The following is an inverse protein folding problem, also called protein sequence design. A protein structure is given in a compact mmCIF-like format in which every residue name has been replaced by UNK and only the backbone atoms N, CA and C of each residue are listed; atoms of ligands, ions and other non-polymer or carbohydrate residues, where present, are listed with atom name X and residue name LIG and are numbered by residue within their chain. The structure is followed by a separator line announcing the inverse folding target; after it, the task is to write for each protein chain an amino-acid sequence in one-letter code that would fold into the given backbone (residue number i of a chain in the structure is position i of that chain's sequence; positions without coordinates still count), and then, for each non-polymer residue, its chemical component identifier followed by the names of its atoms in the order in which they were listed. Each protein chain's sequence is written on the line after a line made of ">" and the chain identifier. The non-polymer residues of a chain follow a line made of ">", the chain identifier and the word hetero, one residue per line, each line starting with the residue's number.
data_IF_497025845952
#
_entry.id   IF_497025845952
#
_cell.length_a   1.000
_cell.length_b   1.000
_cell.length_c   1.000
_cell.angle_alpha   90.00
_cell.angle_beta   90.00
_cell.angle_gamma   90.00
#
_symmetry.space_group_name_H-M   'P 1'
#
loop_
_entity.id
_entity.type
_entity.pdbx_description
1 polymer ?
#
# COMPACT_ATOMS: atom_id res chain seq x y z
N UNK A 1 -4.48 63.90 13.08
CA UNK A 1 -4.97 62.82 11.78
C UNK A 1 -5.55 61.78 12.73
N UNK A 2 -6.56 61.72 13.56
CA UNK A 2 -6.28 60.33 14.95
C UNK A 2 -7.84 59.36 14.14
N UNK A 3 -9.11 59.76 13.68
CA UNK A 3 -9.97 59.04 13.49
C UNK A 3 -9.81 58.07 12.57
N UNK A 4 -8.85 58.31 11.36
CA UNK A 4 -9.02 56.94 10.20
C UNK A 4 -8.27 55.83 10.85
N UNK A 5 -7.45 55.96 11.62
CA UNK A 5 -6.26 54.88 12.22
C UNK A 5 -7.46 54.09 13.02
N UNK A 6 -8.13 54.40 14.34
CA UNK A 6 -9.08 53.83 14.82
C UNK A 6 -10.04 52.99 14.12
N UNK A 7 -10.52 53.15 12.97
CA UNK A 7 -11.28 52.56 11.79
C UNK A 7 -10.66 51.21 11.02
N UNK A 8 -9.53 51.43 11.17
CA UNK A 8 -8.28 50.12 10.35
C UNK A 8 -8.25 49.30 11.32
N UNK A 9 -7.37 49.82 13.33
CA UNK A 9 -7.10 48.86 14.25
C UNK A 9 -8.53 47.83 14.39
N UNK A 10 -9.75 48.74 14.25
CA UNK A 10 -10.84 48.03 14.91
C UNK A 10 -11.30 46.64 13.84
N UNK A 11 -11.68 47.36 12.66
CA UNK A 11 -11.71 46.46 11.83
C UNK A 11 -10.72 45.70 11.32
N UNK A 12 -9.22 45.41 11.83
CA UNK A 12 -8.10 44.65 11.44
C UNK A 12 -8.60 43.61 13.09
N UNK A 13 -9.03 44.13 14.01
CA UNK A 13 -9.49 43.27 15.70
C UNK A 13 -10.35 42.39 15.38
N UNK A 14 -11.44 43.00 14.51
CA UNK A 14 -12.28 42.00 14.15
C UNK A 14 -12.44 40.87 13.30
N UNK A 15 -11.51 41.50 12.21
CA UNK A 15 -11.29 39.78 11.49
C UNK A 15 -10.45 38.96 11.93
N UNK A 16 -9.10 39.45 12.62
CA UNK A 16 -8.47 38.52 13.73
C UNK A 16 -9.33 37.64 14.73
N UNK A 17 -10.13 38.76 14.95
CA UNK A 17 -11.06 37.92 16.14
C UNK A 17 -11.98 36.93 14.97
N UNK A 18 -12.50 37.21 14.58
CA UNK A 18 -13.14 36.42 13.88
C UNK A 18 -12.37 35.04 12.77
N UNK A 19 -11.16 35.03 12.38
CA UNK A 19 -10.08 34.20 12.41
C UNK A 19 -9.82 33.09 13.17
N UNK A 20 -10.01 33.12 14.37
CA UNK A 20 -9.70 33.02 15.78
C UNK A 20 -10.67 31.92 15.94
N UNK A 21 -11.83 32.86 15.78
CA UNK A 21 -12.94 32.21 16.22
C UNK A 21 -13.58 30.88 15.31
N UNK A 22 -13.32 31.27 13.92
CA UNK A 22 -13.59 30.29 13.05
C UNK A 22 -12.68 28.88 13.29
N UNK A 23 -11.19 29.28 13.65
CA UNK A 23 -10.31 28.38 14.05
C UNK A 23 -10.69 27.53 15.03
N UNK A 24 -11.59 27.46 16.22
CA UNK A 24 -12.40 27.28 17.15
C UNK A 24 -13.19 26.29 17.40
N UNK A 25 -13.71 26.32 15.50
CA UNK A 25 -14.66 25.59 15.45
C UNK A 25 -15.19 24.19 14.86
N UNK A 26 -13.78 23.94 14.33
CA UNK A 26 -13.20 22.43 13.70
C UNK A 26 -12.80 21.38 14.44
N UNK A 27 -12.82 21.04 15.94
CA UNK A 27 -12.86 20.06 16.32
C UNK A 27 -14.00 19.21 16.74
N UNK A 28 -14.77 19.20 16.06
CA UNK A 28 -15.96 18.12 16.63
C UNK A 28 -16.38 16.95 15.55
N UNK A 29 -16.13 15.78 15.46
CA UNK A 29 -16.86 14.57 15.53
C UNK A 29 -16.19 12.66 15.68
N UNK A 30 -15.92 12.72 16.73
CA UNK A 30 -15.50 11.66 17.22
C UNK A 30 -16.65 11.32 18.12
N UNK A 31 -17.71 10.38 17.85
CA UNK A 31 -18.74 9.95 18.23
C UNK A 31 -18.33 8.03 17.74
N UNK A 32 -18.81 7.23 18.49
CA UNK A 32 -18.58 7.27 19.96
C UNK A 32 -18.25 5.58 20.68
N UNK A 33 -17.64 4.93 21.63
CA UNK A 33 -17.19 3.92 22.96
C UNK A 33 -18.45 2.55 22.05
N UNK A 34 -17.76 1.77 22.08
CA UNK A 34 -18.43 1.00 22.67
C UNK A 34 -17.37 -0.43 23.15
N UNK A 35 -16.87 -0.39 23.97
CA UNK A 35 -16.16 -1.59 25.46
C UNK A 35 -17.38 -1.90 25.47
N UNK A 36 -17.72 -3.24 25.31
CA UNK A 36 -18.78 -4.16 26.37
C UNK A 36 -17.90 -5.61 26.86
N UNK A 37 -17.84 -5.46 27.76
CA UNK A 37 -17.25 -6.87 28.37
C UNK A 37 -18.27 -7.79 29.43
N UNK A 38 -17.50 -9.06 29.37
CA UNK A 38 -17.63 -10.37 29.85
C UNK A 38 -19.02 -11.03 30.14
N UNK A 39 -19.34 -12.27 29.49
CA UNK A 39 -18.68 -13.53 30.35
C UNK A 39 -18.81 -14.63 29.53
N UNK A 40 -18.22 -16.27 30.12
CA UNK A 40 -17.59 -16.40 31.75
C UNK A 40 -17.13 -17.98 30.54
N UNK A 41 -17.04 -18.98 31.33
CA UNK A 41 -16.21 -20.22 31.29
C UNK A 41 -16.00 -21.25 30.65
N UNK A 42 -15.96 -22.26 29.40
CA UNK A 42 -14.51 -22.94 29.52
C UNK A 42 -14.87 -24.00 30.33
N UNK A 43 -14.31 -25.15 30.29
CA UNK A 43 -13.10 -25.55 30.22
C UNK A 43 -12.28 -27.06 29.20
N UNK A 44 -11.83 -27.55 29.02
CA UNK A 44 -10.92 -28.85 28.34
C UNK A 44 -10.81 -29.03 27.02
N UNK A 45 -9.99 -29.86 26.26
CA UNK A 45 -8.63 -30.54 27.21
C UNK A 45 -7.28 -30.05 26.13
N UNK A 46 -5.93 -31.22 26.73
CA UNK A 46 -4.41 -31.17 26.04
C UNK A 46 -4.91 -32.05 25.22
N UNK A 47 -3.52 -32.21 24.61
CA UNK A 47 -2.57 -31.48 23.44
C UNK A 47 -1.23 -32.67 23.09
N UNK A 48 -0.44 -32.67 22.50
CA UNK A 48 1.07 -31.39 22.45
C UNK A 48 1.37 -31.24 21.37
N UNK A 49 2.22 -29.98 21.35
CA UNK A 49 3.93 -30.27 20.92
C UNK A 49 4.09 -30.54 19.04
N UNK A 50 4.45 -29.38 18.72
CA UNK A 50 5.44 -29.13 17.39
C UNK A 50 5.51 -28.28 17.23
N UNK A 51 6.69 -27.63 18.15
CA UNK A 51 8.30 -27.34 17.33
C UNK A 51 8.78 -26.17 17.08
N UNK A 52 9.22 -25.58 17.41
CA UNK A 52 9.75 -23.54 17.21
C UNK A 52 10.71 -23.57 15.88
N UNK A 53 9.88 -23.45 14.82
CA UNK A 53 10.79 -23.15 13.58
C UNK A 53 10.99 -21.43 13.22
N UNK A 54 11.38 -20.84 14.25
CA UNK A 54 11.42 -19.50 13.73
C UNK A 54 11.86 -18.82 12.20
N UNK A 55 10.40 -18.56 11.56
CA UNK A 55 10.64 -18.55 10.28
C UNK A 55 11.12 -16.94 10.11
N UNK A 56 12.51 -16.66 9.32
CA UNK A 56 13.36 -15.45 9.77
C UNK A 56 12.57 -14.05 9.35
N UNK A 57 12.00 -13.44 10.38
CA UNK A 57 11.27 -12.12 9.92
C UNK A 57 12.20 -11.09 8.88
N UNK A 58 10.44 -10.94 8.17
CA UNK A 58 10.08 -9.53 7.78
C UNK A 58 11.47 -8.78 6.85
N UNK A 59 11.79 -9.56 5.99
CA UNK A 59 12.24 -8.25 5.10
C UNK A 59 11.33 -8.70 4.05
N UNK A 60 9.69 -7.56 4.10
CA UNK A 60 9.70 -6.08 4.65
C UNK A 60 11.23 -5.65 3.79
N UNK A 61 10.54 -5.90 2.47
CA UNK A 61 11.08 -5.13 0.82
C UNK A 61 9.82 -4.16 1.20
N UNK A 62 10.22 -2.86 2.13
CA UNK A 62 10.04 -1.79 2.04
C UNK A 62 10.70 -1.03 0.80
N UNK A 63 10.59 -1.31 -0.65
CA UNK A 63 10.96 -0.69 -1.37
C UNK A 63 9.65 0.40 -2.24
N UNK A 64 9.76 1.39 -1.57
CA UNK A 64 8.66 2.23 -1.53
C UNK A 64 7.97 2.08 -3.45
N UNK A 65 7.16 2.07 -3.24
CA UNK A 65 5.84 2.10 -4.54
C UNK A 65 6.69 3.17 -5.11
N UNK A 66 7.10 3.52 -6.38
CA UNK A 66 7.74 4.16 -7.43
C UNK A 66 6.71 5.78 -7.31
N UNK A 67 6.88 6.87 -6.74
CA UNK A 67 5.89 8.14 -6.86
C UNK A 67 5.31 8.47 -8.31
N UNK A 68 4.28 8.81 -7.94
CA UNK A 68 3.41 8.61 -9.06
C UNK A 68 4.32 9.90 -10.48
N UNK A 69 4.98 10.26 -10.33
CA UNK A 69 6.03 11.52 -11.11
C UNK A 69 6.96 10.20 -11.71
N UNK A 70 7.30 9.38 -11.24
CA UNK A 70 8.85 8.59 -11.57
C UNK A 70 8.63 7.96 -13.15
N UNK A 71 6.86 7.42 -13.41
CA UNK A 71 6.31 7.08 -14.47
C UNK A 71 6.14 7.80 -15.86
N UNK A 72 6.12 8.96 -15.42
CA UNK A 72 6.54 10.09 -16.30
C UNK A 72 7.54 10.20 -16.75
N UNK A 73 8.56 10.13 -16.08
CA UNK A 73 9.92 10.65 -16.63
C UNK A 73 10.51 9.67 -17.04
N UNK A 74 9.90 8.43 -16.94
CA UNK A 74 10.61 7.38 -17.82
C UNK A 74 9.61 6.76 -19.32
N UNK A 75 8.54 7.73 -19.34
CA UNK A 75 8.16 7.33 -20.73
C UNK A 75 8.73 8.19 -21.41
N UNK A 76 9.52 9.42 -21.02
CA UNK A 76 10.43 10.45 -22.16
C UNK A 76 11.75 9.29 -22.90
N UNK A 77 12.48 8.34 -22.37
CA UNK A 77 13.22 7.67 -22.44
C UNK A 77 13.32 6.70 -23.90
N UNK A 78 12.03 6.57 -24.32
CA UNK A 78 11.58 5.27 -25.26
C UNK A 78 11.74 6.00 -26.77
N UNK A 79 12.70 5.12 -27.32
CA UNK A 79 12.84 5.75 -29.05
C UNK A 79 12.41 4.55 -30.02
N UNK A 80 12.54 4.77 -31.06
CA UNK A 80 12.43 3.73 -32.27
C UNK A 80 13.47 2.92 -32.14
N UNK A 81 14.75 2.66 -32.03
CA UNK A 81 16.00 2.50 -31.69
C UNK A 81 16.10 1.41 -29.98
N UNK A 82 15.30 2.13 -28.89
CA UNK A 82 15.03 1.27 -27.68
C UNK A 82 13.58 1.97 -27.08
N UNK A 83 12.65 0.51 -27.90
CA UNK A 83 11.39 0.99 -26.76
C UNK A 83 10.98 0.53 -25.85
N UNK A 84 9.84 0.71 -25.35
CA UNK A 84 9.72 0.81 -23.93
C UNK A 84 8.78 -0.74 -24.10
N UNK A 85 8.99 -1.71 -24.45
CA UNK A 85 8.14 -3.18 -24.13
C UNK A 85 9.26 -4.18 -23.72
N UNK A 86 8.90 -4.85 -22.73
CA UNK A 86 9.34 -5.81 -21.82
C UNK A 86 10.00 -6.56 -22.52
N UNK A 87 11.77 -7.16 -22.74
CA UNK A 87 12.44 -8.26 -23.01
C UNK A 87 11.90 -9.41 -22.39
N UNK A 88 12.19 -10.59 -23.06
CA UNK A 88 12.09 -12.18 -23.05
C UNK A 88 13.48 -12.49 -22.51
N UNK A 89 14.00 -13.17 -21.89
CA UNK A 89 15.16 -13.49 -20.73
C UNK A 89 15.48 -14.92 -21.16
N UNK A 90 16.61 -15.46 -20.98
CA UNK A 90 17.30 -17.00 -20.88
C UNK A 90 17.69 -17.00 -19.20
N UNK A 91 17.73 -16.23 -18.61
CA UNK A 91 18.18 -16.55 -17.42
C UNK A 91 16.98 -16.44 -16.20
N UNK A 92 16.59 -17.75 -15.95
CA UNK A 92 16.47 -17.99 -14.98
C UNK A 92 16.59 -17.55 -13.21
N UNK A 93 16.19 -16.96 -12.70
CA UNK A 93 16.48 -16.12 -11.36
C UNK A 93 16.87 -17.66 -10.43
N UNK A 94 17.59 -16.96 -9.66
CA UNK A 94 17.43 -18.68 -8.02
C UNK A 94 16.41 -19.12 -6.76
N UNK A 95 15.76 -17.74 -7.20
CA UNK A 95 14.66 -18.01 -6.29
C UNK A 95 13.61 -17.04 -6.59
N UNK A 96 12.25 -17.41 -6.04
CA UNK A 96 10.89 -16.64 -6.92
C UNK A 96 10.11 -16.37 -5.49
N UNK A 97 8.98 -15.05 -5.68
CA UNK A 97 8.58 -14.30 -4.97
C UNK A 97 7.25 -14.17 -5.64
N UNK A 98 5.86 -14.80 -4.91
CA UNK A 98 4.46 -14.84 -4.46
C UNK A 98 4.22 -13.24 -4.47
N UNK A 99 2.39 -13.03 -4.98
CA UNK A 99 1.60 -12.10 -4.60
C UNK A 99 0.65 -12.16 -2.93
N UNK A 100 1.44 -11.25 -2.05
CA UNK A 100 1.07 -11.99 -0.40
C UNK A 100 -0.36 -12.17 -0.54
N UNK A 101 -1.61 -12.33 -1.04
CA UNK A 101 -3.09 -13.00 -1.28
C UNK A 101 -2.72 -14.71 -1.53
N UNK A 102 -1.17 -14.82 -2.16
CA UNK A 102 -1.09 -16.69 -2.43
C UNK A 102 -0.35 -16.74 -1.33
N UNK A 103 0.44 -15.78 -1.02
CA UNK A 103 1.66 -16.48 0.39
C UNK A 103 0.94 -16.93 1.68
N UNK A 104 -0.53 -16.27 1.78
CA UNK A 104 -1.44 -16.50 2.66
C UNK A 104 -1.67 -17.78 2.59
N UNK A 105 -2.75 -18.36 1.34
CA UNK A 105 -2.82 -19.61 1.20
C UNK A 105 -1.97 -20.30 1.22
N UNK A 106 -0.74 -20.70 0.71
CA UNK A 106 0.53 -20.97 0.97
C UNK A 106 0.40 -21.25 2.87
N UNK A 107 0.85 -20.45 3.71
CA UNK A 107 0.42 -20.15 4.79
C UNK A 107 -0.12 -21.15 5.94
N UNK A 108 -1.82 -21.18 5.13
CA UNK A 108 -2.78 -22.00 5.16
C UNK A 108 -2.51 -23.28 4.76
N UNK A 109 -1.58 -23.64 3.93
CA UNK A 109 -1.52 -25.20 3.36
C UNK A 109 -3.04 -25.40 2.62
N UNK A 110 -3.83 -24.01 1.90
CA UNK A 110 -4.48 -24.16 0.69
C UNK A 110 -4.17 -24.09 -0.79
N UNK A 111 -3.01 -24.11 -1.03
CA UNK A 111 -1.76 -24.01 -1.68
C UNK A 111 -0.52 -24.55 -1.91
N UNK A 112 -0.05 -25.37 -2.63
CA UNK A 112 1.34 -25.37 -2.79
C UNK A 112 2.30 -24.14 -3.13
N UNK A 113 3.99 -24.31 -2.33
CA UNK A 113 4.56 -23.21 -2.63
C UNK A 113 4.69 -23.12 -4.43
N UNK A 114 5.46 -21.38 -4.74
CA UNK A 114 5.40 -20.81 -5.54
C UNK A 114 6.43 -21.95 -6.47
N UNK A 115 7.63 -22.80 -6.06
CA UNK A 115 8.48 -23.25 -6.82
C UNK A 115 8.21 -24.61 -7.06
N UNK A 116 6.70 -25.06 -6.45
CA UNK A 116 6.20 -26.23 -6.71
C UNK A 116 5.41 -26.71 -7.91
N UNK A 117 4.28 -24.90 -8.43
CA UNK A 117 4.05 -24.70 -9.05
C UNK A 117 4.53 -23.80 -10.45
N UNK A 118 5.47 -23.45 -10.36
CA UNK A 118 6.17 -23.24 -12.00
C UNK A 118 7.02 -24.34 -12.67
N UNK A 119 6.82 -23.94 -14.04
CA UNK A 119 7.59 -25.19 -14.64
C UNK A 119 8.76 -25.20 -14.55
N UNK A 120 9.89 -26.22 -14.48
CA UNK A 120 11.41 -26.26 -14.35
C UNK A 120 12.00 -25.72 -15.64
N UNK A 121 10.85 -24.48 -16.45
CA UNK A 121 11.43 -23.70 -17.34
C UNK A 121 11.12 -22.26 -17.13
N UNK A 122 10.49 -21.71 -16.52
CA UNK A 122 9.69 -20.52 -16.75
C UNK A 122 10.27 -19.45 -17.96
N UNK A 123 9.35 -19.09 -17.98
CA UNK A 123 9.42 -17.51 -19.21
C UNK A 123 9.56 -16.70 -18.31
N UNK A 124 10.96 -16.30 -18.47
CA UNK A 124 11.30 -15.02 -17.24
C UNK A 124 11.05 -13.62 -18.38
N UNK A 125 10.79 -12.69 -17.76
CA UNK A 125 9.94 -11.22 -18.79
C UNK A 125 10.98 -10.10 -17.74
N UNK A 126 12.25 -9.96 -18.32
CA UNK A 126 12.67 -8.12 -18.19
C UNK A 126 11.82 -7.15 -18.31
N UNK A 127 11.47 -6.43 -17.22
CA UNK A 127 10.34 -5.41 -17.27
C UNK A 127 11.42 -4.17 -18.23
N UNK A 128 10.51 -3.45 -18.84
CA UNK A 128 10.57 -2.38 -20.00
C UNK A 128 11.06 -1.01 -18.86
N UNK A 129 10.32 -0.89 -18.01
CA UNK A 129 11.08 0.31 -16.79
C UNK A 129 11.70 0.48 -15.98
N UNK A 130 10.58 -0.86 -15.10
CA UNK A 130 11.32 -1.05 -13.77
C UNK A 130 10.72 -2.58 -12.84
N UNK A 131 11.47 -3.07 -12.04
CA UNK A 131 10.55 -3.67 -11.28
C UNK A 131 9.10 -3.68 -10.32
N UNK A 132 8.17 -4.06 -10.98
CA UNK A 132 6.83 -4.44 -10.63
C UNK A 132 6.26 -4.38 -9.08
N UNK A 133 5.41 -3.98 -8.51
CA UNK A 133 4.79 -4.26 -7.04
C UNK A 133 3.87 -4.92 -6.97
N UNK A 134 3.58 -5.99 -6.48
CA UNK A 134 2.15 -6.84 -5.91
C UNK A 134 1.16 -6.14 -5.80
N UNK A 135 0.01 -6.28 -6.62
CA UNK A 135 -1.31 -5.46 -6.01
C UNK A 135 -1.85 -5.15 -6.92
N UNK A 136 -2.87 -4.13 -6.13
CA UNK A 136 -4.09 -3.16 -6.70
C UNK A 136 -4.55 -3.47 -7.70
N UNK A 137 -5.54 -3.34 -8.16
CA UNK A 137 -6.83 -3.39 -8.91
C UNK A 137 -6.64 -2.68 -10.38
N UNK A 138 -6.92 -3.55 -11.52
CA UNK A 138 -6.98 -2.98 -13.23
C UNK A 138 -8.34 -2.75 -13.19
N UNK A 139 -8.98 -1.34 -13.21
CA UNK A 139 -9.89 -0.56 -13.67
C UNK A 139 -9.95 -0.52 -15.07
N UNK A 140 -10.57 -1.44 -15.77
CA UNK A 140 -10.52 -1.92 -17.33
C UNK A 140 -11.90 -1.24 -17.67
N UNK A 141 -12.30 -0.83 -18.56
CA UNK A 141 -13.62 -0.67 -18.99
C UNK A 141 -13.53 -1.83 -20.02
N UNK A 142 -14.84 -2.26 -20.53
CA UNK A 142 -15.05 -3.02 -21.51
C UNK A 142 -16.65 -2.64 -22.06
N UNK A 143 -16.91 -2.94 -23.11
CA UNK A 143 -18.03 -2.79 -24.10
C UNK A 143 -18.36 -3.55 -25.41
N UNK A 144 -17.85 -4.93 -25.00
CA UNK A 144 -18.37 -5.98 -25.52
C UNK A 144 -20.12 -6.49 -25.54
N UNK A 145 -21.00 -7.00 -25.56
CA UNK A 145 -21.90 -7.83 -24.96
C UNK A 145 -21.67 -8.09 -23.69
#
# INVERSE_FOLDING_TARGET
>A
MQRRYSIGRSVLFLLVALLLLVATACDSSSETVNESAAEEAAPAEAAPAAEEAEAPAAAAAEEAAPAANDYQAQREGCTTESPCWPDIVDTVPASFHEAPMLADKVAAGELPPVEERLPSDPLVIQPAEMIGQYGGVLRRAYTGP
#
